data_IF_594395909131
#
_entry.id   IF_594395909131
#
_cell.length_a   1.000
_cell.length_b   1.000
_cell.length_c   1.000
_cell.angle_alpha   90.00
_cell.angle_beta   90.00
_cell.angle_gamma   90.00
#
_symmetry.space_group_name_H-M   'P 1'
#
loop_
_entity.id
_entity.type
_entity.pdbx_description
1 polymer ?
#
# COMPACT_ATOMS: atom_id res chain seq x y z
N UNK A 1 12.86 -16.36 -13.40
CA UNK A 1 11.96 -16.22 -14.17
C UNK A 1 11.23 -14.78 -13.06
N UNK A 2 11.42 -13.60 -13.00
CA UNK A 2 11.13 -12.42 -12.33
C UNK A 2 10.09 -12.41 -12.22
N UNK A 3 9.10 -13.18 -11.15
CA UNK A 3 7.74 -12.39 -11.04
C UNK A 3 7.20 -10.93 -10.80
N UNK A 4 7.70 -10.17 -11.99
CA UNK A 4 6.91 -9.10 -11.89
C UNK A 4 5.72 -9.33 -11.92
N UNK A 5 5.32 -9.94 -10.75
CA UNK A 5 3.30 -9.95 -10.17
C UNK A 5 2.66 -9.03 -10.66
N UNK A 6 1.94 -9.03 -11.57
CA UNK A 6 0.76 -8.10 -12.28
C UNK A 6 0.55 -7.07 -10.93
N UNK A 7 1.01 -6.04 -10.84
CA UNK A 7 0.21 -5.15 -9.79
C UNK A 7 -0.85 -4.79 -10.27
N UNK A 8 -1.98 -5.15 -9.25
CA UNK A 8 -3.27 -4.84 -9.49
C UNK A 8 -3.62 -3.13 -9.10
N UNK A 9 -4.08 -2.47 -10.07
CA UNK A 9 -4.30 -1.04 -10.14
C UNK A 9 -4.33 -0.45 -8.91
N UNK A 10 -4.92 -1.49 -7.86
CA UNK A 10 -5.56 -1.31 -6.48
C UNK A 10 -3.75 -1.30 -5.74
N UNK A 11 -2.84 -2.14 -5.90
CA UNK A 11 -1.62 -1.99 -5.30
C UNK A 11 -0.64 -0.86 -5.47
N UNK A 12 -0.48 -0.52 -7.05
CA UNK A 12 -0.38 0.58 -7.62
C UNK A 12 -0.55 2.05 -7.32
N UNK A 13 -2.02 1.78 -7.30
CA UNK A 13 -2.31 3.29 -6.31
C UNK A 13 -1.88 3.52 -5.21
N UNK A 14 -1.77 2.68 -4.29
CA UNK A 14 -1.47 2.81 -2.73
C UNK A 14 0.05 3.30 -2.92
N UNK A 15 0.71 2.72 -3.31
CA UNK A 15 2.36 2.70 -3.83
C UNK A 15 2.55 3.82 -4.03
N UNK A 16 1.77 4.73 -5.01
CA UNK A 16 2.13 5.81 -5.44
C UNK A 16 1.90 6.94 -4.53
N UNK A 17 0.69 6.12 -3.81
CA UNK A 17 0.31 7.22 -2.89
C UNK A 17 1.02 7.51 -1.61
N UNK A 18 1.47 6.46 -1.00
CA UNK A 18 3.21 6.37 -0.76
C UNK A 18 4.51 7.25 -0.81
N UNK A 19 4.52 7.16 -2.19
CA UNK A 19 5.78 7.81 -3.32
C UNK A 19 4.89 9.25 -3.06
N UNK A 20 4.24 9.78 -2.33
CA UNK A 20 3.71 11.08 -2.39
C UNK A 20 3.43 11.95 -3.99
N UNK A 21 2.84 10.82 -5.37
CA UNK A 21 2.52 11.16 -6.30
C UNK A 21 0.78 11.94 -6.38
N UNK A 22 0.57 12.90 -6.53
CA UNK A 22 -0.56 13.68 -6.79
C UNK A 22 -2.01 12.85 -7.27
N UNK A 23 -2.79 12.81 -6.71
CA UNK A 23 -3.98 11.68 -6.97
C UNK A 23 -4.49 11.64 -8.56
N UNK A 24 -4.40 13.03 -9.43
CA UNK A 24 -5.02 13.29 -10.52
C UNK A 24 -3.84 12.64 -11.74
N UNK A 25 -2.40 12.56 -11.12
CA UNK A 25 -1.10 12.05 -11.71
C UNK A 25 -1.47 10.59 -11.61
N UNK A 26 -1.64 10.48 -10.14
CA UNK A 26 -1.96 8.44 -10.11
C UNK A 26 -3.29 8.16 -10.58
N UNK A 27 -3.93 8.40 -10.94
CA UNK A 27 -5.27 8.14 -11.04
C UNK A 27 -4.10 8.10 -12.81
N UNK A 28 -4.02 8.95 -13.34
CA UNK A 28 -3.28 8.95 -14.84
C UNK A 28 -2.51 7.61 -14.96
N UNK A 29 -1.78 7.17 -14.29
CA UNK A 29 -0.61 6.41 -14.31
C UNK A 29 -1.35 4.83 -13.73
N UNK A 30 -2.54 4.75 -13.28
CA UNK A 30 -3.01 3.38 -13.28
C UNK A 30 -4.48 3.22 -14.48
N UNK A 31 -4.41 4.71 -15.15
CA UNK A 31 -5.21 4.29 -16.20
C UNK A 31 -7.30 4.20 -15.39
N UNK A 32 -7.20 4.75 -14.25
CA UNK A 32 -8.68 4.66 -13.52
C UNK A 32 -9.08 6.35 -13.13
N UNK A 33 -10.43 6.57 -12.77
CA UNK A 33 -10.96 7.80 -12.71
C UNK A 33 -10.00 8.19 -11.20
N UNK A 34 -9.90 9.42 -10.81
CA UNK A 34 -9.40 9.59 -9.57
C UNK A 34 -10.28 9.62 -8.50
N UNK A 35 -11.80 8.96 -8.73
CA UNK A 35 -12.74 8.58 -7.47
C UNK A 35 -12.11 7.33 -7.70
N UNK A 36 -11.97 6.72 -8.44
CA UNK A 36 -11.81 4.59 -8.06
C UNK A 36 -10.03 4.93 -7.65
N UNK A 37 -9.14 6.18 -7.87
CA UNK A 37 -8.06 5.56 -7.57
C UNK A 37 -8.10 5.98 -5.94
N UNK A 38 -8.77 6.93 -5.35
CA UNK A 38 -9.07 7.48 -3.63
C UNK A 38 -9.88 5.90 -3.19
N UNK A 39 -10.52 5.28 -3.66
CA UNK A 39 -11.17 4.52 -2.87
C UNK A 39 -9.69 3.37 -2.60
N UNK A 40 -8.99 3.36 -3.67
CA UNK A 40 -8.59 1.90 -3.75
C UNK A 40 -7.16 2.84 -1.86
N UNK A 41 -6.94 4.13 -2.99
CA UNK A 41 -5.82 4.35 -1.54
C UNK A 41 -6.69 4.45 0.01
N UNK A 42 -7.98 4.64 -0.14
CA UNK A 42 -8.72 4.15 1.53
C UNK A 42 -8.36 3.15 1.79
N UNK A 43 -8.77 2.15 0.70
CA UNK A 43 -8.77 0.63 1.36
C UNK A 43 -7.30 0.55 1.87
N UNK A 44 -5.89 0.84 1.26
CA UNK A 44 -4.69 0.54 1.34
C UNK A 44 -4.09 1.49 2.85
N UNK A 45 -5.07 2.94 2.90
CA UNK A 45 -4.61 3.36 4.16
C UNK A 45 -5.12 3.10 5.46
N UNK A 46 -6.58 2.17 5.71
CA UNK A 46 -7.37 1.36 6.57
C UNK A 46 -6.24 -0.09 6.78
N UNK A 47 -5.86 -0.42 5.81
CA UNK A 47 -5.06 -1.82 6.14
C UNK A 47 -3.49 -1.54 6.52
N UNK A 48 -2.90 -0.61 5.84
CA UNK A 48 -1.91 0.37 6.99
C UNK A 48 -1.84 0.44 8.23
N UNK A 49 -3.38 1.14 9.01
CA UNK A 49 -3.57 1.67 10.29
C UNK A 49 -3.49 0.35 11.02
N UNK A 50 -4.24 -0.68 11.04
CA UNK A 50 -4.37 -2.00 11.27
C UNK A 50 -3.20 -3.15 11.61
N UNK A 51 -2.35 -3.45 10.33
CA UNK A 51 -1.20 -3.58 10.21
C UNK A 51 -0.05 -3.28 11.06
N UNK A 52 0.04 -1.87 11.47
CA UNK A 52 0.93 -0.88 12.28
C UNK A 52 0.25 -1.10 13.59
N UNK A 53 -0.81 -1.10 14.02
CA UNK A 53 -1.56 -1.67 14.94
C UNK A 53 -1.23 -3.26 15.71
N UNK A 54 -0.60 -3.78 14.65
CA UNK A 54 0.31 -5.42 15.43
C UNK A 54 -1.01 -6.60 14.52
N UNK A 55 -2.36 -6.19 14.23
CA UNK A 55 -3.27 -7.01 13.60
C UNK A 55 -2.89 -8.15 12.64
N UNK A 56 -3.01 -9.40 12.28
CA UNK A 56 -2.75 -9.95 11.47
C UNK A 56 -3.68 -9.82 10.17
N UNK A 57 -2.91 -10.35 9.18
CA UNK A 57 -3.99 -10.42 7.93
C UNK A 57 -4.99 -10.75 7.83
N UNK A 58 -5.55 -11.81 8.60
CA UNK A 58 -6.90 -12.42 8.75
C UNK A 58 -8.13 -11.76 9.95
N UNK A 59 -7.26 -11.01 11.16
CA UNK A 59 -7.76 -10.03 11.68
C UNK A 59 -8.35 -8.69 10.60
N UNK A 60 -6.97 -8.07 10.19
CA UNK A 60 -7.39 -7.20 8.97
C UNK A 60 -8.41 -7.48 7.86
N UNK A 61 -8.36 -8.51 7.23
CA UNK A 61 -8.99 -8.97 6.36
C UNK A 61 -11.11 -8.99 6.92
N UNK A 62 -11.18 -9.71 8.21
CA UNK A 62 -12.07 -9.88 8.33
C UNK A 62 -12.96 -8.48 8.77
N UNK A 63 -11.86 -7.28 9.50
CA UNK A 63 -12.74 -6.12 9.92
C UNK A 63 -12.45 -5.40 8.79
N UNK A 64 -11.49 -5.44 7.77
CA UNK A 64 -12.44 -4.42 6.21
C UNK A 64 -13.10 -5.07 5.42
N UNK A 65 -13.75 -6.55 5.21
CA UNK A 65 -14.14 -6.98 4.31
C UNK A 65 -13.00 -7.15 3.37
N UNK A 66 -11.95 -6.93 3.12
CA UNK A 66 -10.96 -6.65 2.13
C UNK A 66 -10.45 -8.09 2.07
N UNK A 67 -10.36 -9.00 0.80
CA UNK A 67 -9.56 -10.32 0.68
C UNK A 67 -8.36 -10.21 1.21
N UNK A 68 -7.70 -11.53 1.73
CA UNK A 68 -6.86 -11.96 2.44
C UNK A 68 -5.31 -11.66 1.71
N UNK A 69 -5.52 -12.11 -0.13
CA UNK A 69 -4.61 -12.10 -0.40
C UNK A 69 -3.93 -10.26 -0.86
N UNK A 70 -4.77 -9.35 -1.17
CA UNK A 70 -4.91 -7.94 -1.10
C UNK A 70 -4.11 -7.48 0.62
N UNK A 71 -5.19 -7.97 1.27
CA UNK A 71 -4.55 -7.39 2.78
C UNK A 71 -2.78 -7.80 2.51
N UNK A 72 -2.31 -8.69 2.71
CA UNK A 72 -0.88 -9.28 2.23
C UNK A 72 -0.09 -7.91 0.91
N UNK A 73 -0.95 -8.03 0.07
CA UNK A 73 -0.07 -7.12 -0.81
C UNK A 73 -0.03 -5.55 -0.22
N UNK A 74 -0.84 -4.66 0.17
CA UNK A 74 -1.04 -3.52 1.37
C UNK A 74 -0.03 -3.70 1.89
N UNK A 75 0.07 -4.64 2.99
CA UNK A 75 0.95 -4.65 4.11
C UNK A 75 2.53 -4.94 3.86
N UNK A 76 2.99 -5.64 2.44
CA UNK A 76 3.92 -5.79 1.93
C UNK A 76 4.83 -4.68 1.24
N UNK A 77 3.97 -3.52 0.78
CA UNK A 77 4.24 -2.47 0.48
C UNK A 77 4.50 -0.98 1.95
N UNK A 78 3.67 -1.58 2.83
CA UNK A 78 3.46 -0.80 4.41
C UNK A 78 4.60 -1.38 4.99
N UNK A 79 5.13 -2.48 4.84
CA UNK A 79 6.58 -2.94 5.45
C UNK A 79 7.84 -2.24 4.86
N UNK A 80 7.69 -2.65 3.00
CA UNK A 80 8.91 -1.80 2.42
C UNK A 80 9.15 -0.65 3.23
N UNK A 81 8.18 0.05 3.14
CA UNK A 81 8.22 2.01 3.32
C UNK A 81 8.98 1.89 4.44
N UNK A 82 8.18 0.84 5.91
CA UNK A 82 9.40 1.04 7.30
C UNK A 82 10.30 0.78 7.14
N UNK A 83 10.89 -0.76 6.75
CA UNK A 83 12.00 -0.74 6.37
C UNK A 83 13.18 0.54 5.89
N UNK A 84 12.59 0.94 4.74
CA UNK A 84 13.25 2.14 4.01
C UNK A 84 13.79 2.91 5.08
N UNK A 85 12.45 3.78 5.66
CA UNK A 85 12.70 4.91 6.77
C UNK A 85 14.15 4.21 8.10
N UNK A 86 13.77 3.35 8.51
CA UNK A 86 14.78 2.39 9.86
C UNK A 86 16.26 2.70 9.12
N UNK A 87 16.38 2.63 8.09
CA UNK A 87 17.91 2.12 7.52
C UNK A 87 18.18 3.29 7.19
N UNK A 88 17.32 4.99 6.37
CA UNK A 88 18.02 5.84 6.43
C UNK A 88 18.00 6.43 7.75
N UNK A 89 17.82 6.01 8.94
CA UNK A 89 17.80 6.66 10.03
C UNK A 89 18.71 6.54 10.78
N UNK A 90 19.34 4.87 10.48
CA UNK A 90 20.69 4.45 10.97
C UNK A 90 21.79 5.42 10.21
N UNK A 91 21.54 5.68 8.80
CA UNK A 91 22.60 6.07 8.22
C UNK A 91 23.04 7.47 7.93
N UNK A 92 22.16 8.11 8.85
CA UNK A 92 22.35 10.11 9.39
C UNK A 92 23.21 10.38 10.69
N UNK A 93 23.28 9.51 11.32
CA UNK A 93 23.58 8.97 12.77
C UNK A 93 25.05 7.99 12.76
N UNK A 94 25.65 7.85 11.39
CA UNK A 94 26.72 7.24 10.99
C UNK A 94 27.91 7.88 10.47
#
# INVERSE_FOLDING_TARGET
MDIRKFLTHKRLAFHNYKKKIPTSENARLIDHTTESNDRYIKNGTRVEKLYLSGYSDREISFFTGIPGYMVREYADIVKSYVNEKSNNVQNRYA
#
